data_IF_016555584088
#
_entry.id   IF_016555584088
#
_cell.length_a   1.000
_cell.length_b   1.000
_cell.length_c   1.000
_cell.angle_alpha   90.00
_cell.angle_beta   90.00
_cell.angle_gamma   90.00
#
_symmetry.space_group_name_H-M   'P 1'
#
loop_
_entity.id
_entity.type
_entity.pdbx_description
1 polymer ?
#
# COMPACT_ATOMS: atom_id res chain seq x y z
N UNK A 1 -27.89 0.36 -11.21
CA UNK A 1 -26.31 1.15 -11.30
C UNK A 1 -26.16 2.42 -10.56
N UNK A 2 -27.10 3.18 -10.40
CA UNK A 2 -26.37 4.17 -9.79
C UNK A 2 -26.16 4.15 -8.12
N UNK A 3 -27.14 2.97 -7.32
CA UNK A 3 -26.95 2.97 -5.96
C UNK A 3 -25.94 1.57 -5.78
N UNK A 4 -25.52 1.26 -7.24
CA UNK A 4 -24.24 0.01 -6.41
C UNK A 4 -22.68 0.95 -6.53
N UNK A 5 -22.96 1.98 -7.55
CA UNK A 5 -21.84 2.89 -7.66
C UNK A 5 -21.67 4.03 -6.46
N UNK A 6 -22.99 4.17 -6.23
CA UNK A 6 -22.82 5.14 -4.64
C UNK A 6 -22.31 4.18 -3.61
N UNK A 7 -22.94 3.08 -3.15
CA UNK A 7 -22.68 1.93 -2.55
C UNK A 7 -21.11 1.52 -2.78
N UNK A 8 -20.64 1.53 -3.60
CA UNK A 8 -18.93 1.26 -3.65
C UNK A 8 -18.12 2.26 -3.09
N UNK A 9 -18.56 3.70 -3.86
CA UNK A 9 -18.14 4.61 -3.21
C UNK A 9 -17.65 5.04 -2.00
N UNK A 10 -19.24 4.53 -0.96
CA UNK A 10 -19.16 4.89 0.43
C UNK A 10 -18.34 3.84 0.85
N UNK A 11 -18.14 2.40 0.39
CA UNK A 11 -17.70 1.63 1.01
C UNK A 11 -15.92 1.59 0.93
N UNK A 12 -15.57 1.68 -0.35
CA UNK A 12 -14.47 2.16 -0.43
C UNK A 12 -13.65 3.37 0.25
N UNK A 13 -14.42 4.30 0.73
CA UNK A 13 -14.41 5.80 1.46
C UNK A 13 -13.91 5.49 3.03
N UNK A 14 -14.92 4.08 3.27
CA UNK A 14 -14.63 3.54 4.48
C UNK A 14 -13.42 2.76 4.58
N UNK A 15 -13.21 1.57 4.07
CA UNK A 15 -11.86 1.06 4.30
C UNK A 15 -10.56 2.28 4.43
N UNK A 16 -10.62 3.19 3.27
CA UNK A 16 -9.38 3.87 3.25
C UNK A 16 -9.58 4.49 5.00
N UNK A 17 -10.37 5.31 5.22
CA UNK A 17 -10.22 5.73 6.68
C UNK A 17 -10.10 4.78 7.46
N UNK A 18 -10.20 3.85 7.67
CA UNK A 18 -9.92 2.51 8.49
C UNK A 18 -8.54 2.47 8.66
N UNK A 19 -7.96 2.34 7.29
CA UNK A 19 -6.73 1.49 7.26
C UNK A 19 -5.69 3.07 7.64
N UNK A 20 -6.05 4.26 6.99
CA UNK A 20 -5.58 5.67 7.24
C UNK A 20 -5.37 5.52 8.72
N UNK A 21 -6.10 5.81 9.76
CA UNK A 21 -6.25 5.49 11.13
C UNK A 21 -5.76 4.60 11.74
N UNK A 22 -5.30 2.98 11.27
CA UNK A 22 -4.86 1.72 11.50
C UNK A 22 -2.95 2.55 11.25
N UNK A 23 -2.77 2.87 9.92
CA UNK A 23 -1.76 3.52 9.55
C UNK A 23 -0.97 4.00 10.71
N UNK A 24 -1.65 5.72 11.14
CA UNK A 24 -1.38 6.43 11.79
C UNK A 24 -1.12 5.94 13.09
N UNK A 25 -1.68 4.80 13.58
CA UNK A 25 -2.20 4.47 15.18
C UNK A 25 -0.49 3.30 14.99
N UNK A 26 -0.12 2.97 14.12
CA UNK A 26 1.05 1.76 13.82
C UNK A 26 2.20 2.67 14.02
N UNK A 27 2.04 3.74 13.23
CA UNK A 27 3.51 4.81 13.34
C UNK A 27 3.46 5.76 14.79
N UNK A 28 2.79 5.52 15.19
CA UNK A 28 2.99 6.66 16.84
C UNK A 28 3.16 5.59 17.72
N UNK A 29 3.21 3.75 17.60
CA UNK A 29 3.18 3.16 18.38
C UNK A 29 5.20 2.16 18.09
N UNK A 30 5.30 2.51 16.92
CA UNK A 30 6.68 2.55 16.18
C UNK A 30 7.46 3.94 17.11
N UNK A 31 6.90 5.50 17.52
CA UNK A 31 7.38 6.43 18.04
C UNK A 31 7.70 6.05 19.70
N UNK A 32 6.65 5.05 20.49
CA UNK A 32 6.37 5.96 22.06
C UNK A 32 6.21 4.73 22.44
N UNK A 33 5.77 3.25 21.54
CA UNK A 33 5.93 2.40 22.11
C UNK A 33 7.45 1.48 22.05
N UNK A 34 7.52 0.79 23.39
CA UNK A 34 8.69 0.06 23.87
C UNK A 34 8.14 -1.85 24.09
N UNK A 35 6.74 -1.70 23.69
CA UNK A 35 6.08 -3.07 23.21
C UNK A 35 6.71 -3.66 21.56
N UNK A 36 8.00 -4.66 21.42
CA UNK A 36 7.81 -5.14 19.69
C UNK A 36 6.91 -6.03 19.57
N UNK A 37 6.54 -6.95 20.23
CA UNK A 37 5.06 -7.60 19.71
C UNK A 37 4.01 -7.42 19.28
N UNK A 38 3.41 -5.86 20.63
CA UNK A 38 2.74 -5.17 19.43
C UNK A 38 2.50 -4.32 18.28
N UNK A 39 3.85 -3.73 17.78
CA UNK A 39 4.23 -3.37 16.89
C UNK A 39 4.35 -4.57 15.81
N UNK A 40 4.93 -5.67 15.77
CA UNK A 40 4.65 -6.28 14.98
C UNK A 40 3.51 -6.84 14.44
N UNK A 41 2.86 -7.00 15.53
CA UNK A 41 1.28 -7.47 14.94
C UNK A 41 0.40 -6.22 14.38
N UNK A 42 1.14 -4.97 14.79
CA UNK A 42 0.06 -4.03 14.33
C UNK A 42 0.59 -3.35 12.80
N UNK A 43 1.64 -3.53 12.62
CA UNK A 43 2.59 -3.57 11.49
C UNK A 43 2.23 -4.50 10.24
N UNK A 44 1.64 -5.74 10.66
CA UNK A 44 1.57 -6.89 9.98
C UNK A 44 -0.04 -6.46 9.67
N UNK A 45 -0.77 -5.86 10.68
CA UNK A 45 -2.41 -5.82 10.13
C UNK A 45 -2.37 -4.83 9.41
N UNK A 46 -1.94 -3.49 9.54
CA UNK A 46 -1.43 -2.00 8.41
C UNK A 46 -1.09 -2.60 7.10
N UNK A 47 0.13 -4.08 6.90
CA UNK A 47 0.23 -4.23 5.71
C UNK A 47 -0.56 -4.81 4.84
N UNK A 48 -1.60 -5.73 5.56
CA UNK A 48 -2.77 -6.22 5.23
C UNK A 48 -3.66 -5.55 4.49
N UNK A 49 -4.01 -4.65 5.35
CA UNK A 49 -5.09 -3.30 5.03
C UNK A 49 -4.39 -2.43 3.68
N UNK A 50 -3.20 -2.24 3.86
CA UNK A 50 -2.63 -1.46 2.55
C UNK A 50 -3.36 -2.25 1.31
N UNK A 51 -2.64 -3.73 1.61
CA UNK A 51 -2.94 -4.74 0.35
C UNK A 51 -3.94 -4.50 0.08
N UNK A 52 -5.17 -4.66 1.10
CA UNK A 52 -6.60 -4.65 0.40
C UNK A 52 -7.24 -3.46 -0.04
N UNK A 53 -6.76 -2.60 0.32
CA UNK A 53 -6.74 -0.75 -0.39
C UNK A 53 -6.06 -0.92 -1.73
N UNK A 54 -4.87 -1.61 -1.78
CA UNK A 54 -4.46 -1.70 -3.25
C UNK A 54 -5.13 -2.55 -4.33
N UNK A 55 -5.52 -3.59 -3.77
CA UNK A 55 -6.28 -5.22 -4.62
C UNK A 55 -7.14 -4.87 -5.16
N UNK A 56 -8.35 -4.22 -4.20
CA UNK A 56 -9.65 -4.29 -4.13
C UNK A 56 -10.46 -4.12 -5.36
N UNK A 57 -10.27 -3.30 -6.50
CA UNK A 57 -10.65 -3.00 -8.03
C UNK A 57 -9.39 -2.81 -8.79
N UNK A 58 -10.04 -3.33 -9.82
CA UNK A 58 -8.63 -3.03 -11.45
C UNK A 58 -7.88 -1.72 -11.11
N UNK A 59 -8.49 -0.90 -10.31
CA UNK A 59 -7.87 0.04 -10.29
C UNK A 59 -7.35 1.06 -8.79
N UNK A 60 -6.79 0.96 -8.04
CA UNK A 60 -6.05 1.45 -6.94
C UNK A 60 -6.79 2.34 -6.23
N UNK A 61 -7.47 2.08 -4.95
CA UNK A 61 -8.17 2.56 -3.45
C UNK A 61 -7.59 4.21 -3.35
N UNK A 62 -6.30 3.74 -2.98
CA UNK A 62 -5.16 4.91 -2.89
C UNK A 62 -4.92 5.79 -4.01
N UNK A 63 -4.30 6.91 -3.91
CA UNK A 63 -4.26 8.27 -5.14
C UNK A 63 -2.46 8.32 -4.82
N UNK A 64 -1.63 8.06 -5.44
CA UNK A 64 -0.13 7.89 -5.87
C UNK A 64 -0.23 8.82 -4.57
N UNK A 65 -0.39 10.10 -4.58
CA UNK A 65 0.28 11.19 -3.58
C UNK A 65 0.39 10.57 -2.28
N UNK A 66 -0.98 9.63 -1.40
CA UNK A 66 -1.15 9.73 -0.52
C UNK A 66 -0.39 8.23 -0.28
N UNK A 67 0.03 7.74 -1.44
CA UNK A 67 1.14 6.58 -1.16
C UNK A 67 2.58 6.45 -1.12
N UNK A 68 3.05 7.66 -2.03
CA UNK A 68 4.40 8.88 -1.34
C UNK A 68 4.00 9.48 -0.40
N UNK A 69 2.98 9.61 0.41
CA UNK A 69 3.00 10.28 1.66
C UNK A 69 3.20 9.37 3.26
N UNK A 70 2.73 8.21 2.61
CA UNK A 70 2.35 6.83 3.28
C UNK A 70 4.12 6.36 3.19
N UNK A 71 4.67 6.53 2.23
CA UNK A 71 6.28 5.97 2.42
C UNK A 71 7.13 6.76 2.87
N UNK A 72 6.79 8.06 2.16
CA UNK A 72 7.94 8.90 3.20
C UNK A 72 7.46 9.08 4.92
N UNK A 73 6.03 9.40 5.34
CA UNK A 73 6.00 8.97 6.31
C UNK A 73 6.64 8.00 7.31
N UNK A 74 7.11 6.66 6.40
CA UNK A 74 7.57 5.62 7.52
C UNK A 74 9.00 5.81 7.78
N UNK A 75 9.36 6.44 5.94
CA UNK A 75 10.92 6.53 6.22
C UNK A 75 11.41 7.33 7.49
N UNK A 76 10.64 8.35 7.25
CA UNK A 76 10.73 9.94 8.72
C UNK A 76 10.70 9.15 9.99
N UNK A 77 9.78 7.89 10.15
CA UNK A 77 10.04 7.69 11.44
C UNK A 77 11.50 7.05 12.43
N UNK A 78 12.34 6.21 10.94
CA UNK A 78 13.19 5.74 10.86
C UNK A 78 14.30 7.11 11.57
N UNK A 79 14.55 7.97 11.11
CA UNK A 79 15.45 9.29 11.34
C UNK A 79 14.97 9.66 12.30
N UNK A 80 13.72 10.11 12.79
CA UNK A 80 13.28 10.30 14.39
C UNK A 80 13.65 9.29 15.47
N UNK A 81 13.49 7.68 15.22
CA UNK A 81 14.01 6.65 16.28
C UNK A 81 15.29 6.61 16.22
N UNK A 82 16.00 7.22 15.12
CA UNK A 82 17.75 6.85 15.39
C UNK A 82 18.18 8.49 16.19
N UNK A 83 17.22 9.29 16.41
CA UNK A 83 17.40 10.60 17.04
C UNK A 83 17.37 10.50 18.84
N UNK A 84 15.98 10.03 18.63
CA UNK A 84 15.51 10.24 19.91
C UNK A 84 15.75 9.16 20.68
N UNK A 85 15.75 7.96 20.30
CA UNK A 85 15.75 6.65 21.34
C UNK A 85 17.05 6.25 22.02
N UNK A 86 17.28 5.91 22.96
CA UNK A 86 18.60 5.00 23.73
C UNK A 86 18.94 4.05 23.09
N UNK A 87 20.25 3.94 23.06
CA UNK A 87 21.14 2.66 22.41
C UNK A 87 20.10 1.30 22.37
N UNK A 88 19.79 0.64 23.57
CA UNK A 88 19.20 -0.65 23.40
C UNK A 88 17.91 -0.28 23.22
N UNK A 89 17.39 0.00 22.95
CA UNK A 89 15.61 0.08 22.31
C UNK A 89 15.50 0.36 20.80
N UNK A 90 16.77 1.82 20.72
CA UNK A 90 16.93 1.99 19.03
C UNK A 90 16.91 1.11 18.34
N UNK A 91 17.99 0.02 18.61
CA UNK A 91 18.55 -0.98 17.69
C UNK A 91 17.48 -1.90 17.30
N UNK A 92 16.53 -2.16 18.69
CA UNK A 92 15.14 -3.12 18.13
C UNK A 92 13.97 -2.86 17.73
N UNK A 93 13.76 -1.68 17.68
CA UNK A 93 12.90 -0.28 16.91
C UNK A 93 12.77 -0.35 16.08
N UNK A 94 14.34 0.41 15.88
CA UNK A 94 14.85 0.41 13.97
C UNK A 94 14.64 -1.05 13.05
N UNK A 95 14.91 -1.72 13.76
CA UNK A 95 14.50 -3.38 13.31
C UNK A 95 13.55 -3.34 12.36
N UNK A 96 12.64 -3.20 13.55
CA UNK A 96 10.91 -3.10 13.10
C UNK A 96 10.19 -2.55 12.28
N UNK A 97 11.12 -1.42 12.22
CA UNK A 97 10.39 0.21 11.76
C UNK A 97 11.21 -0.54 10.15
N UNK A 98 12.50 -1.00 9.93
CA UNK A 98 12.91 -1.41 9.22
C UNK A 98 12.54 -2.29 8.35
N UNK A 99 11.75 -3.29 8.93
CA UNK A 99 11.02 -4.35 8.19
C UNK A 99 10.13 -3.75 7.90
N UNK A 100 8.93 -3.00 8.38
CA UNK A 100 7.96 -2.32 8.49
C UNK A 100 8.27 -1.45 6.64
N UNK A 101 9.13 -0.57 6.76
CA UNK A 101 8.89 0.03 6.08
C UNK A 101 9.04 -0.69 4.61
N UNK A 102 10.64 -1.74 4.40
CA UNK A 102 11.00 -2.24 2.88
C UNK A 102 9.65 -3.30 2.59
N UNK A 103 8.96 -3.95 3.91
CA UNK A 103 7.31 -4.35 2.90
C UNK A 103 6.38 -3.61 2.81
N UNK A 104 6.01 -2.24 3.26
CA UNK A 104 5.25 -1.45 2.56
C UNK A 104 5.79 -1.02 0.89
N UNK A 105 7.36 -0.66 0.77
CA UNK A 105 8.03 -0.51 -0.02
C UNK A 105 7.75 -1.91 -1.30
N UNK A 106 8.08 -2.91 -1.13
CA UNK A 106 7.95 -4.09 -1.03
C UNK A 106 5.99 -4.45 -2.11
N UNK A 107 4.83 -4.16 -1.37
CA UNK A 107 3.82 -4.39 -1.66
C UNK A 107 3.93 -3.49 -2.88
N UNK A 108 4.43 -1.67 -2.46
CA UNK A 108 4.22 -0.79 -3.55
C UNK A 108 4.48 -1.16 -5.08
N UNK A 109 6.07 -1.94 -4.76
CA UNK A 109 6.71 -2.14 -6.07
C UNK A 109 5.68 -3.81 -7.00
N UNK A 110 5.69 -4.46 -6.04
CA UNK A 110 4.53 -5.66 -6.85
C UNK A 110 3.18 -5.08 -7.19
N UNK A 111 2.60 -4.40 -6.33
CA UNK A 111 1.44 -3.33 -7.16
C UNK A 111 1.56 -2.92 -8.48
N UNK A 112 2.81 -1.73 -8.51
CA UNK A 112 2.86 -1.02 -9.70
C UNK A 112 3.42 -2.35 -10.73
N UNK A 113 4.20 -3.55 -10.20
CA UNK A 113 4.36 -4.53 -11.54
C UNK A 113 3.41 -4.79 -11.93
N UNK A 114 2.38 -5.43 -11.16
CA UNK A 114 1.39 -6.56 -11.60
C UNK A 114 -0.50 -5.27 -12.54
N UNK A 115 0.07 -3.85 -12.13
CA UNK A 115 -0.35 -3.10 -13.07
C UNK A 115 0.01 -2.69 -14.07
N UNK A 116 1.31 -2.63 -14.44
CA UNK A 116 2.58 -2.37 -15.55
C UNK A 116 2.06 -3.78 -16.44
N UNK A 117 2.07 -5.03 -15.76
CA UNK A 117 1.72 -6.27 -17.00
C UNK A 117 0.35 -6.52 -17.36
N UNK A 118 -0.37 -5.88 -16.11
CA UNK A 118 -1.91 -6.06 -16.54
C UNK A 118 -1.96 -5.00 -18.33
N UNK A 119 -1.28 -3.74 -18.20
CA UNK A 119 -1.08 -2.93 -19.20
C UNK A 119 -0.63 -3.43 -20.40
N UNK A 120 -0.06 -4.15 -20.00
CA UNK A 120 1.04 -4.86 -21.58
C UNK A 120 0.23 -5.89 -21.96
N UNK A 121 -0.42 -6.75 -21.14
CA UNK A 121 -1.65 -7.77 -21.68
C UNK A 121 -2.65 -7.58 -22.45
N UNK A 122 -2.85 -6.05 -21.70
CA UNK A 122 -4.16 -5.26 -22.48
C UNK A 122 -3.64 -4.44 -23.94
N UNK A 123 -2.61 -4.07 -23.83
CA UNK A 123 -1.95 -3.38 -25.10
C UNK A 123 -1.64 -5.07 -26.25
N UNK A 124 -1.23 -6.18 -26.15
CA UNK A 124 -0.96 -7.15 -26.94
C UNK A 124 -2.61 -8.10 -27.15
N UNK A 125 -3.87 -7.42 -26.15
CA UNK A 125 -4.81 -8.50 -26.75
C UNK A 125 -5.36 -7.24 -27.74
N UNK A 126 -5.15 -6.34 -27.48
CA UNK A 126 -5.59 -5.41 -28.44
C UNK A 126 -5.29 -4.83 -30.11
N UNK A 127 -3.87 -5.46 -29.87
CA UNK A 127 -2.84 -6.08 -31.12
C UNK A 127 -3.47 -7.18 -31.87
N UNK A 128 -4.05 -8.26 -31.20
CA UNK A 128 -3.88 -9.09 -32.10
C UNK A 128 -5.69 -8.99 -32.65
N UNK A 129 -6.25 -8.82 -31.77
CA UNK A 129 -7.74 -8.41 -32.58
C UNK A 129 -7.64 -7.62 -33.52
N UNK A 130 -6.99 -6.38 -33.52
CA UNK A 130 -6.63 -5.76 -34.81
C UNK A 130 -6.20 -6.19 -35.97
N UNK A 131 -5.64 -7.27 -35.94
CA UNK A 131 -5.26 -7.71 -36.98
C UNK A 131 -5.84 -9.42 -37.69
N UNK A 132 -6.47 -9.64 -36.75
CA UNK A 132 -7.62 -10.25 -37.56
C UNK A 132 -8.66 -9.49 -37.76
N UNK A 133 -8.94 -8.43 -37.57
CA UNK A 133 -10.11 -7.37 -38.18
C UNK A 133 -9.79 -7.49 -39.64
N UNK A 134 -8.32 -6.97 -39.49
CA UNK A 134 -7.63 -6.59 -41.22
C UNK A 134 -7.76 -7.84 -42.31
N UNK A 135 -7.46 -9.20 -41.81
CA UNK A 135 -7.76 -10.17 -42.31
C UNK A 135 -9.00 -11.10 -42.85
N UNK A 136 -10.24 -10.45 -42.34
CA UNK A 136 -11.48 -10.65 -43.13
C UNK A 136 -11.89 -9.97 -43.79
N UNK A 137 -11.57 -8.46 -43.98
CA UNK A 137 -11.78 -7.63 -45.07
C UNK A 137 -10.98 -7.90 -46.71
N UNK A 138 -10.26 -9.20 -46.57
CA UNK A 138 -9.73 -9.14 -48.28
C UNK A 138 -10.41 -9.99 -48.78
#
# INVERSE_FOLDING_TARGET
MIKQVLNKIIYSNREIRRFLVEFLHAIYQLLESNNIGQIQELSQQTLNDFNACMFYQNDSILSDDLIFKLLSMSMMIVDRIQRTRSRTIKQTILFADSAFTVSLFSHIVNHTIIRLQNAFYQLHDARINTNETDSEEE
#
